data_IF_014245467551
#
_entry.id   IF_014245467551
#
_cell.length_a   1.000
_cell.length_b   1.000
_cell.length_c   1.000
_cell.angle_alpha   90.00
_cell.angle_beta   90.00
_cell.angle_gamma   90.00
#
_symmetry.space_group_name_H-M   'P 1'
#
loop_
_entity.id
_entity.type
_entity.pdbx_description
1 polymer ?
#
# COMPACT_ATOMS: atom_id res chain seq x y z
N UNK A 1 10.56 10.25 -31.88
CA UNK A 1 9.62 9.15 -31.57
C UNK A 1 10.07 9.86 -29.47
N UNK A 2 8.71 9.69 -29.40
CA UNK A 2 8.47 9.40 -27.63
C UNK A 2 9.08 8.07 -27.28
N UNK A 3 9.89 8.50 -25.79
CA UNK A 3 10.34 7.19 -25.69
C UNK A 3 9.67 6.44 -24.62
N UNK A 4 8.42 4.88 -24.89
CA UNK A 4 7.66 4.15 -24.13
C UNK A 4 8.08 4.42 -22.52
N UNK A 5 6.99 5.26 -21.59
CA UNK A 5 7.03 5.41 -20.42
C UNK A 5 6.93 3.96 -19.88
N UNK A 6 8.12 3.50 -18.95
CA UNK A 6 8.16 2.44 -18.61
C UNK A 6 7.07 1.83 -17.69
N UNK A 7 6.18 0.55 -17.52
CA UNK A 7 4.98 0.45 -16.46
C UNK A 7 5.39 -0.34 -15.44
N UNK A 8 5.04 0.81 -14.19
CA UNK A 8 5.57 -0.32 -12.97
C UNK A 8 4.00 -1.00 -12.24
N UNK A 9 3.93 -1.80 -11.60
CA UNK A 9 3.35 -2.65 -10.92
C UNK A 9 3.66 -1.90 -9.62
N UNK A 10 2.32 -1.75 -8.88
CA UNK A 10 2.02 -0.91 -7.69
C UNK A 10 1.04 -1.83 -6.67
N UNK A 11 1.90 -2.99 -5.90
CA UNK A 11 0.73 -3.31 -4.42
C UNK A 11 0.45 -2.35 -3.77
N UNK A 12 -1.64 -1.95 -3.92
CA UNK A 12 -1.98 -0.85 -3.00
C UNK A 12 -2.26 -2.11 -1.81
N UNK A 13 -2.11 -1.26 -0.29
CA UNK A 13 -2.23 -1.94 1.02
C UNK A 13 -3.38 -0.49 1.49
N UNK A 14 -4.82 -0.98 1.54
CA UNK A 14 -5.60 -0.91 2.36
C UNK A 14 -5.91 -1.16 3.82
N UNK A 15 -4.94 -0.69 5.28
CA UNK A 15 -5.38 -1.12 6.27
C UNK A 15 -6.76 -0.85 7.03
N UNK A 16 -7.76 -1.13 6.62
CA UNK A 16 -9.02 -1.28 7.04
C UNK A 16 -9.86 -2.24 6.12
N UNK A 17 -10.54 -3.14 7.09
CA UNK A 17 -11.38 -3.96 6.11
C UNK A 17 -13.09 -3.84 6.46
N UNK A 18 -12.92 -2.62 6.43
CA UNK A 18 -14.24 -1.81 6.37
C UNK A 18 -15.02 -1.05 5.32
N UNK A 19 -16.02 -1.27 4.60
CA UNK A 19 -16.87 -0.25 3.68
C UNK A 19 -16.30 1.10 3.84
N UNK A 20 -15.12 2.00 4.51
CA UNK A 20 -15.24 2.96 4.63
C UNK A 20 -13.85 3.28 3.27
N UNK A 21 -13.73 4.84 3.37
CA UNK A 21 -12.85 5.48 2.14
C UNK A 21 -11.40 4.62 2.03
N UNK A 22 -11.32 3.58 1.33
CA UNK A 22 -9.97 3.28 0.83
C UNK A 22 -9.70 4.66 0.14
N UNK A 23 -8.25 4.73 -0.02
CA UNK A 23 -7.84 6.01 -0.80
C UNK A 23 -7.51 5.04 -2.26
N UNK A 24 -8.45 4.77 -2.63
CA UNK A 24 -8.68 4.40 -4.02
C UNK A 24 -8.40 5.14 -4.96
N UNK A 25 -7.07 5.21 -5.64
CA UNK A 25 -6.77 6.28 -6.53
C UNK A 25 -7.43 5.86 -7.61
N UNK A 26 -7.97 6.58 -7.84
CA UNK A 26 -8.97 6.24 -9.41
C UNK A 26 -8.00 5.12 -10.44
N UNK A 27 -8.90 4.47 -11.19
CA UNK A 27 -8.28 3.64 -12.23
C UNK A 27 -7.83 4.82 -13.20
N UNK A 28 -8.43 5.84 -13.46
CA UNK A 28 -8.34 6.87 -14.61
C UNK A 28 -6.52 7.34 -14.58
N UNK A 29 -6.03 7.25 -13.48
CA UNK A 29 -4.64 7.87 -13.00
C UNK A 29 -3.82 6.94 -13.39
N UNK A 30 -3.78 5.79 -14.07
CA UNK A 30 -2.76 4.47 -13.63
C UNK A 30 -2.36 4.20 -15.20
N UNK A 31 -3.20 4.69 -16.18
CA UNK A 31 -2.90 4.30 -17.65
C UNK A 31 -2.27 5.41 -17.88
N UNK A 32 -1.92 6.85 -17.93
CA UNK A 32 -1.12 7.90 -18.15
C UNK A 32 -0.39 7.99 -17.57
N UNK A 33 -0.25 7.68 -16.73
CA UNK A 33 1.36 7.55 -16.26
C UNK A 33 2.38 6.48 -15.99
N UNK A 34 2.05 5.79 -16.92
CA UNK A 34 2.77 4.51 -16.25
C UNK A 34 2.84 3.89 -15.02
N UNK A 35 1.49 3.57 -14.56
CA UNK A 35 1.17 2.78 -12.69
C UNK A 35 0.41 2.06 -13.03
N UNK A 36 0.70 0.78 -13.07
CA UNK A 36 -0.69 -0.30 -13.04
C UNK A 36 -0.79 -0.41 -11.68
N UNK A 37 -1.82 -0.06 -10.90
CA UNK A 37 -2.31 -0.71 -9.55
C UNK A 37 -2.94 -1.81 -9.39
N UNK A 38 -2.52 -2.57 -8.35
CA UNK A 38 -3.21 -3.49 -7.94
C UNK A 38 -3.92 -3.57 -6.48
N UNK A 39 -5.53 -3.74 -7.05
CA UNK A 39 -6.16 -3.61 -5.37
C UNK A 39 -5.76 -5.36 -4.78
N UNK A 40 -5.85 -5.56 -3.87
CA UNK A 40 -5.79 -6.59 -3.24
C UNK A 40 -6.72 -7.28 -2.05
N UNK A 41 -7.31 -8.29 -1.98
CA UNK A 41 -7.72 -9.04 -1.15
C UNK A 41 -6.99 -10.19 -0.27
N UNK A 42 -7.69 -9.94 0.93
CA UNK A 42 -6.83 -9.74 2.18
C UNK A 42 -8.33 -9.74 3.43
N UNK A 43 -9.29 -10.13 3.23
CA UNK A 43 -9.99 -10.37 4.21
C UNK A 43 -9.76 -11.57 4.99
N UNK A 44 -9.45 -13.11 3.66
CA UNK A 44 -9.86 -14.32 4.11
C UNK A 44 -8.39 -14.20 4.75
N UNK A 45 -7.16 -13.82 5.22
CA UNK A 45 -6.11 -14.22 5.95
C UNK A 45 -6.18 -14.95 7.70
N UNK A 46 -6.09 -15.30 8.11
CA UNK A 46 -5.80 -16.00 9.36
C UNK A 46 -4.89 -14.85 10.30
N UNK A 47 -5.21 -14.62 11.70
CA UNK A 47 -4.20 -14.15 12.18
C UNK A 47 -2.88 -15.01 12.26
N UNK A 48 -1.44 -14.28 12.17
CA UNK A 48 -0.14 -15.39 12.03
C UNK A 48 -0.10 -15.98 13.68
N UNK A 49 -0.36 -17.71 13.04
CA UNK A 49 -0.02 -18.59 14.28
C UNK A 49 1.25 -19.58 13.44
N UNK A 50 2.40 -19.58 13.95
CA UNK A 50 3.17 -20.41 13.70
C UNK A 50 3.18 -21.69 13.63
N UNK A 51 2.46 -22.36 14.18
CA UNK A 51 1.87 -23.64 14.61
C UNK A 51 1.25 -24.20 12.88
N UNK A 52 0.57 -23.59 12.27
CA UNK A 52 -0.06 -23.58 11.10
C UNK A 52 1.41 -23.95 10.18
N UNK A 53 2.57 -23.66 10.19
CA UNK A 53 3.61 -24.13 9.27
C UNK A 53 4.06 -25.37 9.67
N UNK A 54 3.67 -26.59 8.85
CA UNK A 54 3.73 -27.72 8.80
C UNK A 54 4.85 -28.44 8.14
N UNK A 55 6.25 -29.18 8.26
CA UNK A 55 7.13 -29.71 7.11
C UNK A 55 7.50 -28.19 6.43
N UNK A 56 7.12 -26.98 6.73
CA UNK A 56 8.13 -25.88 6.10
C UNK A 56 6.48 -25.59 4.84
N UNK A 57 5.40 -25.94 5.15
CA UNK A 57 4.66 -25.36 3.80
C UNK A 57 3.68 -24.94 4.68
N UNK A 58 3.00 -23.70 4.11
CA UNK A 58 2.17 -22.56 4.74
C UNK A 58 0.58 -23.60 4.63
N UNK A 59 -0.67 -23.06 5.61
CA UNK A 59 -1.97 -23.15 4.95
C UNK A 59 -2.41 -22.52 3.36
N UNK A 60 -3.24 -23.38 2.55
CA UNK A 60 -3.24 -22.91 1.07
C UNK A 60 -3.86 -21.60 1.05
N UNK A 61 -4.43 -20.73 1.77
CA UNK A 61 -4.62 -19.57 1.65
C UNK A 61 -4.03 -18.48 2.39
N UNK A 62 -2.74 -18.83 2.84
CA UNK A 62 -1.34 -18.47 3.65
C UNK A 62 -0.86 -18.54 2.53
N UNK A 63 -0.59 -19.76 1.99
CA UNK A 63 0.68 -19.89 0.42
C UNK A 63 0.35 -18.86 -0.62
N UNK A 64 -1.37 -19.18 -1.00
CA UNK A 64 -1.52 -18.15 -2.27
C UNK A 64 -1.69 -16.66 -1.89
N UNK A 65 -1.41 -16.39 -0.85
CA UNK A 65 -1.43 -14.78 0.05
C UNK A 65 -0.09 -14.54 0.04
N UNK A 66 0.88 -15.66 0.09
CA UNK A 66 2.57 -15.54 0.44
C UNK A 66 2.77 -15.25 -1.23
N UNK A 67 2.33 -16.12 -2.20
CA UNK A 67 2.58 -15.89 -3.50
C UNK A 67 2.28 -14.57 -4.09
N UNK A 68 0.97 -13.96 -3.64
CA UNK A 68 0.05 -12.87 -3.69
C UNK A 68 1.34 -11.30 -3.26
N UNK A 69 1.78 -11.76 -2.04
CA UNK A 69 2.30 -10.75 -1.22
C UNK A 69 3.95 -10.26 -1.64
N UNK A 70 3.96 -10.13 -2.69
CA UNK A 70 4.13 -9.26 -3.64
C UNK A 70 3.14 -8.14 -3.74
N UNK A 71 1.79 -8.56 -3.59
CA UNK A 71 0.83 -7.99 -3.09
C UNK A 71 -0.21 -8.61 -1.95
N UNK A 72 0.26 -8.02 -0.59
CA UNK A 72 -1.20 -7.45 0.45
C UNK A 72 -2.03 -8.01 0.97
N UNK A 73 -1.77 -7.32 2.26
CA UNK A 73 -2.93 -7.35 3.53
C UNK A 73 -3.43 -8.10 4.20
N UNK A 74 -3.57 -7.67 5.78
CA UNK A 74 -4.72 -8.10 6.53
C UNK A 74 -5.09 -6.78 7.28
N UNK A 75 -5.42 -6.98 8.55
CA UNK A 75 -5.26 -5.58 9.23
C UNK A 75 -3.61 -5.27 8.98
N UNK A 76 -3.10 -4.44 8.30
CA UNK A 76 -1.65 -4.28 7.85
C UNK A 76 -0.56 -4.59 8.25
N UNK A 77 -0.19 -4.83 9.51
CA UNK A 77 0.69 -5.25 10.51
C UNK A 77 0.86 -6.86 10.68
N UNK A 78 -0.35 -7.64 10.36
CA UNK A 78 -0.84 -9.37 10.19
C UNK A 78 0.40 -9.48 8.80
N UNK A 79 -0.65 -9.02 8.11
CA UNK A 79 0.04 -9.22 6.43
C UNK A 79 1.77 -9.04 6.49
N UNK A 80 2.49 -7.89 6.68
CA UNK A 80 3.90 -7.29 6.68
C UNK A 80 4.48 -8.37 7.66
N UNK A 81 3.59 -9.57 8.61
CA UNK A 81 4.14 -10.05 9.74
C UNK A 81 4.10 -11.98 9.05
N UNK A 82 2.91 -11.63 7.91
CA UNK A 82 2.76 -12.75 6.80
C UNK A 82 3.56 -13.37 6.18
N UNK A 83 4.29 -11.51 5.43
CA UNK A 83 4.96 -11.71 4.59
C UNK A 83 6.52 -11.29 4.97
N UNK A 84 6.80 -10.96 6.01
CA UNK A 84 8.28 -11.24 6.59
C UNK A 84 9.21 -12.79 6.68
N UNK A 85 7.85 -13.07 6.93
CA UNK A 85 8.73 -14.80 7.22
C UNK A 85 9.29 -15.60 5.84
N UNK A 86 10.26 -15.94 5.91
CA UNK A 86 11.56 -16.62 5.00
C UNK A 86 10.69 -17.20 3.93
N UNK A 87 10.96 -16.89 2.79
CA UNK A 87 12.16 -15.63 2.52
C UNK A 87 11.38 -14.37 2.82
N UNK A 88 11.84 -13.23 3.08
CA UNK A 88 11.02 -12.46 3.54
C UNK A 88 10.89 -11.30 1.79
N UNK A 89 8.98 -11.33 1.75
CA UNK A 89 8.96 -10.95 0.57
C UNK A 89 8.64 -8.82 -0.04
N UNK A 90 9.21 -8.33 0.84
CA UNK A 90 9.33 -7.28 1.19
C UNK A 90 10.59 -6.70 0.98
N UNK A 91 11.50 -7.18 0.96
CA UNK A 91 12.89 -7.13 0.30
C UNK A 91 13.57 -6.17 -0.41
N UNK A 92 13.86 -4.76 -0.64
CA UNK A 92 14.31 -4.33 -1.78
C UNK A 92 13.62 -3.67 -2.36
N UNK A 93 11.95 -3.60 -2.25
CA UNK A 93 11.25 -2.92 -2.59
C UNK A 93 10.84 -1.30 -2.03
N UNK A 94 10.43 -0.45 -3.30
CA UNK A 94 10.19 1.17 -3.52
C UNK A 94 8.50 0.75 -2.45
N UNK A 95 8.65 1.94 -1.99
CA UNK A 95 7.25 1.61 -0.77
C UNK A 95 6.96 3.53 -1.12
N UNK A 96 5.53 3.45 -1.11
CA UNK A 96 5.31 4.89 -0.12
C UNK A 96 3.90 4.60 1.01
N UNK A 97 3.53 5.45 1.59
CA UNK A 97 2.47 5.68 2.52
C UNK A 97 1.37 6.75 2.72
N UNK A 98 0.33 6.20 2.58
CA UNK A 98 -0.88 7.04 2.35
C UNK A 98 -1.74 6.70 3.92
N UNK A 99 -2.47 7.90 4.15
CA UNK A 99 -3.34 7.91 5.61
C UNK A 99 -4.21 8.67 5.29
N UNK A 100 -5.83 8.06 5.88
CA UNK A 100 -6.95 9.22 5.94
C UNK A 100 -7.52 8.65 7.67
N UNK A 101 -7.84 9.89 8.45
CA UNK A 101 -8.13 9.52 9.84
C UNK A 101 -8.67 10.79 9.97
N UNK A 102 -9.05 10.77 11.62
CA UNK A 102 -9.62 12.23 12.31
C UNK A 102 -7.76 12.59 12.55
N UNK A 103 -7.88 14.02 12.62
CA UNK A 103 -6.87 14.64 13.76
C UNK A 103 -5.64 14.97 12.37
N UNK A 104 -4.94 14.38 12.81
CA UNK A 104 -3.37 14.03 12.17
C UNK A 104 -3.59 13.32 11.16
N UNK A 105 -4.58 12.52 10.42
CA UNK A 105 -4.88 12.20 9.62
C UNK A 105 -3.97 10.39 9.53
N UNK A 106 -3.68 9.99 10.53
CA UNK A 106 -2.99 8.65 10.75
C UNK A 106 -1.41 8.78 10.79
N UNK A 107 -0.97 9.84 10.58
CA UNK A 107 0.01 10.34 10.51
C UNK A 107 0.88 9.58 11.60
N UNK A 108 0.21 9.55 12.76
CA UNK A 108 1.39 8.45 13.91
C UNK A 108 1.29 6.80 13.42
N UNK A 109 0.60 6.17 12.77
CA UNK A 109 1.03 5.06 12.47
C UNK A 109 1.21 4.65 11.17
N UNK A 110 1.72 6.30 10.24
CA UNK A 110 2.61 6.16 8.94
C UNK A 110 3.97 5.64 9.66
N UNK A 111 4.41 6.26 11.13
CA UNK A 111 5.84 6.89 11.57
C UNK A 111 6.42 5.28 11.98
N UNK A 112 5.35 4.86 12.74
CA UNK A 112 5.70 3.29 13.19
C UNK A 112 5.77 2.22 12.07
N UNK A 113 4.63 2.66 11.05
CA UNK A 113 5.04 1.76 9.54
C UNK A 113 6.41 2.06 9.21
N UNK A 114 6.88 3.02 9.08
CA UNK A 114 8.16 3.15 8.39
C UNK A 114 9.26 2.69 9.44
N UNK A 115 9.31 2.53 10.57
CA UNK A 115 10.02 1.96 11.77
C UNK A 115 10.16 0.53 11.07
N UNK A 116 8.78 -0.37 10.91
CA UNK A 116 8.19 -1.75 10.93
C UNK A 116 9.65 -2.21 9.64
N UNK A 117 8.61 -0.91 8.21
CA UNK A 117 9.73 -1.33 6.96
C UNK A 117 11.38 -1.36 7.45
N UNK A 118 12.20 -0.41 7.69
CA UNK A 118 13.15 -0.50 8.09
C UNK A 118 13.95 -2.17 8.09
N UNK A 119 13.35 -2.96 9.20
CA UNK A 119 13.24 -4.16 9.77
C UNK A 119 13.32 -5.25 8.24
N UNK A 120 12.06 -4.61 7.35
CA UNK A 120 11.86 -5.74 6.40
C UNK A 120 12.56 -5.20 4.71
N UNK A 121 13.76 -3.95 5.15
CA UNK A 121 14.15 -3.78 3.65
C UNK A 121 13.41 -2.64 2.86
N UNK A 122 12.52 -2.08 3.43
CA UNK A 122 11.53 -1.57 2.85
C UNK A 122 12.57 0.14 2.04
N UNK A 123 11.95 0.66 0.96
CA UNK A 123 12.93 2.04 0.49
C UNK A 123 11.63 2.64 0.42
N UNK A 124 11.46 3.47 1.50
CA UNK A 124 10.13 4.28 1.60
C UNK A 124 10.49 5.68 0.38
N UNK A 125 9.36 6.01 -0.14
CA UNK A 125 9.69 7.32 -0.26
C UNK A 125 9.66 8.62 0.39
N UNK A 126 10.69 9.67 1.02
CA UNK A 126 10.62 10.42 1.84
C UNK A 126 9.02 11.81 1.48
N UNK A 127 9.25 12.65 1.18
CA UNK A 127 8.61 13.20 0.45
C UNK A 127 7.98 13.38 -0.98
N UNK A 128 6.44 13.45 -1.25
CA UNK A 128 5.89 14.39 -0.70
C UNK A 128 5.35 13.47 0.22
N UNK A 129 4.34 14.08 1.83
CA UNK A 129 3.95 13.33 2.87
C UNK A 129 2.34 13.45 3.15
N UNK A 130 1.88 12.17 3.10
CA UNK A 130 0.37 12.22 2.68
C UNK A 130 -0.37 11.56 3.79
N UNK A 131 -0.63 12.64 4.83
CA UNK A 131 -2.02 12.84 5.25
C UNK A 131 -3.53 13.40 5.27
N UNK A 132 -4.12 13.00 5.33
CA UNK A 132 -5.55 13.37 5.14
C UNK A 132 -6.54 12.95 6.21
N UNK A 133 -6.92 14.61 6.57
CA UNK A 133 -8.18 14.55 8.18
C UNK A 133 -9.67 14.36 7.04
N UNK A 134 -9.99 12.99 6.91
CA UNK A 134 -11.10 12.71 6.52
C UNK A 134 -12.41 12.96 7.02
N UNK A 135 -12.41 13.60 8.02
CA UNK A 135 -13.24 13.54 8.95
C UNK A 135 -13.29 15.61 9.15
N UNK A 136 -12.31 16.20 8.22
CA UNK A 136 -12.44 17.73 8.35
C UNK A 136 -13.28 18.28 7.07
N UNK A 137 -14.18 18.73 7.46
CA UNK A 137 -15.00 19.83 6.21
C UNK A 137 -14.17 20.59 5.49
N UNK A 138 -14.60 20.43 4.00
CA UNK A 138 -16.01 20.10 3.14
C UNK A 138 -15.48 18.35 3.24
N UNK A 139 -16.40 17.60 2.75
CA UNK A 139 -16.13 16.45 2.32
C UNK A 139 -15.05 15.78 1.89
N UNK A 140 -14.61 14.83 2.31
CA UNK A 140 -13.49 14.14 1.40
C UNK A 140 -13.68 13.52 0.60
N UNK A 141 -14.54 12.34 0.93
CA UNK A 141 -15.57 11.49 0.77
C UNK A 141 -16.67 11.38 0.48
N UNK A 142 -17.47 10.46 -0.79
CA UNK A 142 -18.83 10.49 -0.75
C UNK A 142 -19.25 9.10 0.09
N UNK A 143 -20.33 9.05 -0.22
CA UNK A 143 -21.15 7.96 0.57
C UNK A 143 -20.42 6.67 0.01
N UNK A 144 -20.13 6.07 -0.84
CA UNK A 144 -19.55 5.00 -1.58
C UNK A 144 -18.05 4.42 -1.16
N UNK A 145 -17.52 5.89 -0.32
CA UNK A 145 -16.05 6.28 0.06
C UNK A 145 -14.91 6.33 -0.64
N UNK A 146 -15.41 6.89 -2.00
CA UNK A 146 -14.66 7.36 -3.27
C UNK A 146 -13.71 8.88 -2.64
N UNK A 147 -12.57 8.86 -2.88
CA UNK A 147 -12.17 10.22 -2.64
C UNK A 147 -12.85 11.25 -3.79
N UNK A 148 -13.29 12.39 -2.99
CA UNK A 148 -13.75 13.69 -3.87
C UNK A 148 -13.24 14.48 -3.61
N UNK A 149 -12.28 15.17 -2.91
CA UNK A 149 -11.21 16.03 -2.31
C UNK A 149 -10.36 16.42 -3.43
N UNK A 150 -10.58 17.34 -4.34
CA UNK A 150 -9.71 17.26 -5.63
C UNK A 150 -8.71 17.94 -5.05
N UNK A 151 -7.78 18.16 -3.96
CA UNK A 151 -6.61 18.95 -3.90
C UNK A 151 -5.62 17.64 -2.71
N UNK A 152 -6.62 16.55 -2.25
CA UNK A 152 -6.32 15.31 -2.37
C UNK A 152 -6.42 14.33 -3.29
N UNK A 153 -6.81 14.40 -3.81
CA UNK A 153 -6.15 13.90 -5.77
C UNK A 153 -4.89 13.62 -6.13
N UNK A 154 -5.07 15.31 -6.25
CA UNK A 154 -3.90 15.85 -6.84
C UNK A 154 -2.40 15.57 -5.97
N UNK A 155 -2.57 15.53 -4.59
CA UNK A 155 -1.62 15.39 -4.16
C UNK A 155 -1.25 13.30 -3.64
N UNK A 156 -2.29 12.81 -3.99
CA UNK A 156 -2.15 11.29 -4.36
C UNK A 156 -1.09 11.03 -5.38
N UNK A 157 -1.69 11.57 -6.81
CA UNK A 157 -1.14 11.51 -7.68
C UNK A 157 0.57 11.93 -7.75
N UNK A 158 0.73 13.22 -7.04
CA UNK A 158 2.13 13.35 -6.82
C UNK A 158 2.89 12.07 -6.10
N UNK A 159 2.20 11.80 -5.49
CA UNK A 159 2.55 10.34 -4.43
C UNK A 159 2.96 9.22 -5.10
N UNK A 160 1.99 9.00 -6.56
CA UNK A 160 2.30 7.93 -7.23
C UNK A 160 3.67 8.14 -8.22
N UNK A 161 3.61 9.42 -8.62
CA UNK A 161 4.48 9.64 -9.48
C UNK A 161 6.02 9.93 -9.06
N UNK A 162 6.10 10.21 -7.76
CA UNK A 162 7.56 10.05 -6.78
C UNK A 162 7.61 8.79 -6.84
N UNK A 163 6.78 7.77 -5.96
CA UNK A 163 7.01 6.06 -6.05
C UNK A 163 7.48 5.42 -7.30
N UNK A 164 6.93 5.55 -8.18
CA UNK A 164 7.42 5.52 -9.74
C UNK A 164 8.83 6.00 -9.88
N UNK A 165 9.24 7.30 -10.11
CA UNK A 165 10.56 7.77 -10.16
C UNK A 165 11.56 7.10 -9.37
N UNK A 166 11.13 6.90 -8.05
CA UNK A 166 12.14 6.22 -6.91
C UNK A 166 12.45 5.14 -7.50
N UNK A 167 10.91 3.73 -8.14
CA UNK A 167 11.41 2.73 -8.06
C UNK A 167 12.29 2.56 -9.62
N UNK A 168 11.85 3.75 -10.25
CA UNK A 168 12.68 3.15 -11.37
C UNK A 168 14.23 3.52 -11.45
N UNK A 169 14.31 4.56 -10.39
CA UNK A 169 15.61 4.58 -9.82
C UNK A 169 16.41 3.27 -8.82
N UNK A 170 16.02 2.95 -8.33
CA UNK A 170 16.88 1.60 -7.33
C UNK A 170 16.81 0.48 -8.93
N UNK A 171 16.04 0.31 -9.93
CA UNK A 171 16.06 -0.52 -11.00
C UNK A 171 17.43 -0.41 -11.83
N UNK A 172 18.11 0.28 -11.11
CA UNK A 172 19.58 0.76 -11.94
C UNK A 172 21.03 0.65 -11.40
#
# INVERSE_FOLDING_TARGET
MAAAIPVIKVAALSGSLRNLPSIQASSVLESEKGIQIEHIDISQLPLLNTDLIVSGTYPPVVEAFRQQILKAETPLKNAIDWASVAPNCWEDKAAAVVSAGGGFGGGRSQYHLRQIGVYLDLHFINKPEFFLNGFQPPAKFDDDGNLIDAEAKQRLEEILVTLRDFTLRLQK
#
